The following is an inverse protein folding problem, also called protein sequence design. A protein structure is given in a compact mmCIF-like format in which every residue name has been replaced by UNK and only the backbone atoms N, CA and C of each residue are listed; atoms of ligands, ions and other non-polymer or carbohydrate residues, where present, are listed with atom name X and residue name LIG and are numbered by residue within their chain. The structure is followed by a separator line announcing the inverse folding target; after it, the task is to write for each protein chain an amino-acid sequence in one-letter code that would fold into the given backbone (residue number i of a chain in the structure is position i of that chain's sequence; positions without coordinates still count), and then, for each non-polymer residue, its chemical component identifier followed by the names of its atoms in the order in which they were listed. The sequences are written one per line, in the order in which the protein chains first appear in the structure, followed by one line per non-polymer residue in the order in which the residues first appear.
data_IF_135925564347
#
_entry.id   IF_135925564347
#
_cell.length_a   1.000
_cell.length_b   1.000
_cell.length_c   1.000
_cell.angle_alpha   90.00
_cell.angle_beta   90.00
_cell.angle_gamma   90.00
#
_symmetry.space_group_name_H-M   'P 1'
#
loop_
_entity.id
_entity.type
_entity.pdbx_description
1 polymer ?
#
# COMPACT_ATOMS: atom_id res chain seq x y z
N UNK A 1 7.04 6.63 -4.72
CA UNK A 1 7.74 7.18 -2.91
C UNK A 1 7.20 7.06 -1.50
N UNK A 2 6.32 5.73 -1.78
CA UNK A 2 5.57 5.31 -0.65
C UNK A 2 6.34 4.27 0.48
N UNK A 3 7.42 5.33 0.99
CA UNK A 3 8.26 4.36 1.79
C UNK A 3 8.37 4.78 3.30
N UNK A 4 6.87 5.37 4.21
CA UNK A 4 6.93 5.63 5.49
C UNK A 4 6.20 4.87 5.64
N UNK A 5 6.66 4.23 6.66
CA UNK A 5 5.83 3.51 7.66
C UNK A 5 4.39 3.37 7.87
N UNK A 6 3.33 3.20 8.10
CA UNK A 6 2.39 3.63 8.30
C UNK A 6 1.96 3.48 9.89
N UNK A 7 2.60 3.01 10.88
CA UNK A 7 3.36 2.75 12.17
C UNK A 7 4.27 4.33 12.16
N UNK A 8 4.13 5.18 12.53
CA UNK A 8 5.45 6.28 12.84
C UNK A 8 4.15 7.26 14.41
N UNK A 9 5.56 7.63 15.08
CA UNK A 9 5.05 8.33 16.74
C UNK A 9 4.31 9.42 16.54
N UNK A 10 4.09 10.44 15.17
CA UNK A 10 3.44 11.27 15.11
C UNK A 10 1.93 10.69 15.44
N UNK A 11 1.41 9.54 14.46
CA UNK A 11 0.15 9.60 14.33
C UNK A 11 -0.30 9.05 15.53
N UNK A 12 -0.15 8.73 16.81
CA UNK A 12 -0.25 8.60 17.70
C UNK A 12 -1.31 9.31 18.39
N UNK A 13 -0.28 10.83 18.33
CA UNK A 13 -1.09 12.34 19.00
C UNK A 13 -2.14 12.37 18.60
N UNK A 14 -2.67 12.02 16.94
CA UNK A 14 -3.91 12.67 16.69
C UNK A 14 -4.79 11.24 16.88
N UNK A 15 -4.48 9.88 17.22
CA UNK A 15 -5.02 9.27 17.48
C UNK A 15 -6.78 9.18 18.27
N UNK A 16 -6.82 10.01 19.51
CA UNK A 16 -7.30 10.20 20.55
C UNK A 16 -8.60 11.44 19.98
N UNK A 17 -8.46 12.14 19.14
CA UNK A 17 -9.19 13.11 18.10
C UNK A 17 -9.84 12.33 17.21
N UNK A 18 -9.31 12.05 16.51
CA UNK A 18 -9.55 10.99 15.33
C UNK A 18 -11.07 9.76 15.71
N UNK A 19 -10.34 9.16 17.17
CA UNK A 19 -11.37 8.09 17.55
C UNK A 19 -12.91 8.75 18.71
N UNK A 20 -12.41 10.05 19.27
CA UNK A 20 -14.15 10.95 19.59
C UNK A 20 -14.82 11.51 18.38
N UNK A 21 -13.70 11.63 17.05
CA UNK A 21 -14.72 12.05 15.59
C UNK A 21 -15.28 11.28 15.25
N UNK A 22 -16.50 11.43 14.97
CA UNK A 22 -17.04 9.99 14.27
C UNK A 22 -17.00 10.25 12.53
N UNK A 23 -16.54 11.38 12.25
CA UNK A 23 -16.16 11.46 10.90
C UNK A 23 -14.59 11.73 10.70
N UNK A 24 -14.03 11.45 11.56
CA UNK A 24 -12.55 11.56 11.85
C UNK A 24 -12.61 10.13 10.76
N UNK A 25 -10.68 10.07 10.32
CA UNK A 25 -10.38 9.03 9.89
C UNK A 25 -9.90 7.77 9.93
N UNK A 26 -10.23 7.53 11.20
CA UNK A 26 -10.46 6.40 11.80
C UNK A 26 -11.68 6.14 13.33
N UNK A 27 -12.04 5.02 13.08
CA UNK A 27 -13.33 4.74 13.81
C UNK A 27 -13.31 3.28 14.13
N UNK A 28 -13.20 3.59 15.74
CA UNK A 28 -13.37 1.47 16.18
C UNK A 28 -14.70 1.30 17.07
N UNK A 29 -15.39 0.99 16.84
CA UNK A 29 -16.54 0.48 17.31
C UNK A 29 -15.83 0.18 19.02
N UNK A 30 -16.70 1.03 19.72
CA UNK A 30 -16.31 0.53 21.52
C UNK A 30 -16.04 -0.96 21.86
N UNK A 31 -17.42 -1.46 21.60
CA UNK A 31 -17.40 -3.36 21.91
C UNK A 31 -15.85 -4.28 20.63
N UNK A 32 -15.69 -3.66 20.15
CA UNK A 32 -14.27 -4.40 19.30
C UNK A 32 -12.97 -3.87 20.08
N UNK A 33 -13.13 -2.67 20.60
CA UNK A 33 -11.62 -2.29 21.23
C UNK A 33 -10.69 -3.03 21.81
N UNK A 34 -11.09 -3.97 22.73
CA UNK A 34 -10.36 -4.81 23.65
C UNK A 34 -9.90 -6.19 22.75
N UNK A 35 -10.89 -6.24 21.50
CA UNK A 35 -10.30 -7.72 21.20
C UNK A 35 -8.92 -7.18 20.08
N UNK A 36 -9.02 -6.06 19.59
CA UNK A 36 -8.18 -5.25 18.80
C UNK A 36 -6.56 -4.27 19.91
N UNK A 37 -7.01 -4.36 20.70
CA UNK A 37 -6.18 -4.13 21.93
C UNK A 37 -4.51 -4.13 21.58
N UNK A 38 -4.39 -6.02 21.88
CA UNK A 38 -3.27 -6.39 21.88
C UNK A 38 -2.40 -6.20 20.42
N UNK A 39 -3.07 -6.32 19.31
CA UNK A 39 -2.77 -6.09 18.34
C UNK A 39 -2.42 -4.43 18.17
N UNK A 40 -2.90 -3.63 18.71
CA UNK A 40 -2.87 -2.10 18.64
C UNK A 40 -1.62 -1.60 19.48
N UNK A 41 -1.12 -2.31 20.66
CA UNK A 41 -0.30 -2.27 21.74
C UNK A 41 0.99 -3.10 20.72
N UNK A 42 1.07 -3.93 20.46
CA UNK A 42 1.89 -4.50 18.99
C UNK A 42 2.40 -3.67 18.07
N UNK A 43 1.27 -3.00 17.18
CA UNK A 43 1.55 -1.74 16.03
C UNK A 43 2.36 -0.54 16.87
N UNK A 44 1.84 -0.06 18.39
CA UNK A 44 2.39 0.58 18.44
C UNK A 44 4.03 0.57 18.78
N UNK A 45 4.60 -0.19 19.06
CA UNK A 45 5.69 -0.87 19.95
C UNK A 45 6.32 -0.88 18.48
N UNK A 46 5.66 -1.63 17.21
CA UNK A 46 6.56 -2.11 16.21
C UNK A 46 7.14 -0.54 15.39
N UNK A 47 6.23 0.61 15.70
CA UNK A 47 6.63 1.90 15.62
C UNK A 47 7.60 2.97 16.53
N UNK A 48 7.90 2.18 17.67
CA UNK A 48 9.50 2.46 18.33
C UNK A 48 10.05 3.20 17.58
N UNK A 49 11.01 4.10 17.75
CA UNK A 49 11.83 4.92 16.66
C UNK A 49 13.23 4.22 16.61
N UNK A 50 13.82 3.59 17.54
CA UNK A 50 14.61 2.34 17.38
C UNK A 50 14.40 1.15 16.59
N UNK A 51 13.53 0.93 15.40
CA UNK A 51 12.53 0.21 14.65
C UNK A 51 12.32 1.17 13.48
N UNK A 52 12.24 2.38 13.48
CA UNK A 52 11.70 3.14 12.45
C UNK A 52 12.63 3.45 11.24
N UNK A 53 13.72 3.39 11.62
CA UNK A 53 15.01 3.33 10.26
C UNK A 53 15.11 2.00 9.60
N UNK A 54 14.86 0.87 10.23
CA UNK A 54 14.82 -0.24 9.79
C UNK A 54 14.04 -0.76 9.17
N UNK A 55 12.56 -0.42 9.73
CA UNK A 55 11.28 -0.60 8.63
C UNK A 55 11.12 0.53 7.42
N UNK A 56 11.98 1.45 7.85
CA UNK A 56 11.61 2.67 6.16
C UNK A 56 12.92 1.73 5.87
N UNK A 57 13.84 1.41 5.65
CA UNK A 57 14.76 0.70 5.31
C UNK A 57 14.16 -0.55 4.33
N UNK A 58 13.51 -1.36 5.41
CA UNK A 58 13.04 -2.42 4.21
C UNK A 58 11.97 -1.95 3.49
N UNK A 59 10.97 -1.35 3.99
CA UNK A 59 9.99 -0.76 3.22
C UNK A 59 10.80 -0.10 1.87
N UNK A 60 11.36 1.26 1.66
CA UNK A 60 12.63 1.34 0.97
C UNK A 60 13.04 0.16 -0.16
N UNK A 61 13.13 -0.91 0.06
CA UNK A 61 13.98 -2.07 -0.42
C UNK A 61 12.76 -2.86 -1.21
N UNK A 62 11.85 -2.92 -0.48
CA UNK A 62 10.66 -3.63 -1.07
C UNK A 62 9.94 -2.68 -2.01
N UNK A 63 9.96 -1.55 -2.13
CA UNK A 63 9.63 -0.65 -3.34
C UNK A 63 10.53 -0.94 -4.65
N UNK A 64 11.60 -0.44 -4.17
CA UNK A 64 12.34 -1.24 -5.32
C UNK A 64 12.49 -2.51 -6.20
N UNK A 65 12.37 -2.88 -5.20
CA UNK A 65 12.01 -5.05 -5.73
C UNK A 65 10.79 -4.64 -6.46
N UNK A 66 9.89 -4.42 -5.75
CA UNK A 66 8.71 -4.13 -6.68
C UNK A 66 8.56 -3.28 -7.81
N UNK A 67 8.90 -1.83 -7.94
CA UNK A 67 9.15 -1.32 -9.13
C UNK A 67 9.63 -2.58 -10.56
N UNK A 68 11.08 -3.02 -10.11
CA UNK A 68 11.87 -3.93 -11.13
C UNK A 68 10.95 -4.67 -11.51
N UNK A 69 10.02 -5.31 -10.57
CA UNK A 69 9.55 -6.62 -10.71
C UNK A 69 8.42 -6.45 -11.69
N UNK A 70 7.40 -5.22 -11.23
CA UNK A 70 6.27 -4.95 -11.91
C UNK A 70 6.79 -4.46 -13.09
N UNK A 71 7.51 -3.83 -13.54
CA UNK A 71 8.41 -3.44 -14.88
C UNK A 71 8.61 -4.68 -16.28
N UNK A 72 9.33 -5.87 -15.20
CA UNK A 72 9.88 -6.89 -15.84
C UNK A 72 8.55 -7.91 -16.28
N UNK A 73 7.41 -7.70 -15.24
CA UNK A 73 6.74 -8.34 -15.46
C UNK A 73 5.36 -7.62 -16.48
N UNK A 74 5.26 -6.72 -16.53
CA UNK A 74 4.76 -6.02 -17.86
C UNK A 74 5.38 -5.43 -19.17
N UNK A 75 6.61 -5.69 -19.13
CA UNK A 75 7.28 -6.27 -20.29
C UNK A 75 6.64 -7.21 -20.50
N UNK A 76 7.19 -8.72 -19.99
CA UNK A 76 6.64 -9.87 -19.94
C UNK A 76 5.07 -10.09 -20.51
N UNK A 77 4.21 -9.49 -19.97
CA UNK A 77 2.46 -9.55 -20.46
C UNK A 77 2.23 -8.44 -21.65
N UNK A 78 2.94 -7.70 -22.12
CA UNK A 78 2.71 -6.53 -22.97
C UNK A 78 1.90 -5.80 -22.29
N UNK A 79 1.70 -5.29 -21.34
CA UNK A 79 1.02 -4.34 -20.43
C UNK A 79 1.54 -2.96 -20.31
N UNK A 80 2.96 -2.65 -20.78
CA UNK A 80 3.54 -1.15 -20.07
C UNK A 80 2.81 -0.54 -20.24
N UNK A 81 1.74 -0.33 -21.79
CA UNK A 81 0.78 1.12 -21.95
C UNK A 81 0.19 0.97 -21.19
N UNK A 82 -0.58 0.27 -20.16
CA UNK A 82 -1.42 0.71 -19.75
C UNK A 82 -1.18 1.37 -17.89
N UNK A 83 0.29 1.55 -17.90
CA UNK A 83 1.36 2.27 -17.18
C UNK A 83 1.40 3.76 -17.27
N UNK A 84 0.99 4.62 -16.31
CA UNK A 84 0.93 5.98 -17.02
C UNK A 84 2.20 6.43 -15.47
N UNK A 85 3.54 7.46 -16.29
CA UNK A 85 4.45 7.86 -15.65
C UNK A 85 4.08 9.58 -15.65
N UNK A 86 3.28 10.23 -15.23
CA UNK A 86 2.94 11.60 -14.88
C UNK A 86 3.49 12.13 -14.18
N UNK A 87 3.99 11.06 -12.75
CA UNK A 87 4.46 11.93 -11.42
C UNK A 87 3.12 11.85 -10.49
N UNK A 88 3.34 12.80 -9.36
CA UNK A 88 2.26 12.62 -8.44
C UNK A 88 3.00 13.85 -8.18
N UNK A 89 1.41 14.65 -7.55
CA UNK A 89 1.53 16.28 -7.06
C UNK A 89 0.72 16.20 -5.76
N UNK A 90 1.38 16.19 -4.51
CA UNK A 90 0.80 16.13 -3.01
C UNK A 90 0.61 17.88 -2.91
N UNK A 91 -0.43 18.33 -2.56
CA UNK A 91 -1.14 19.98 -2.20
C UNK A 91 -1.03 20.08 -0.59
N UNK A 92 -0.51 21.65 -0.04
CA UNK A 92 -0.72 21.86 0.73
C UNK A 92 -1.36 23.29 0.79
N UNK A 93 -2.56 23.15 1.86
CA UNK A 93 -3.40 24.32 2.16
C UNK A 93 -2.79 25.39 3.32
N UNK A 94 -1.74 25.11 3.79
CA UNK A 94 -1.19 25.93 4.54
C UNK A 94 0.38 25.72 4.64
N UNK A 95 1.26 27.17 5.20
CA UNK A 95 2.50 26.78 5.01
C UNK A 95 2.77 25.93 5.83
N UNK A 96 1.83 25.91 7.26
CA UNK A 96 2.36 24.83 8.48
C UNK A 96 1.99 23.37 8.44
N UNK A 97 0.97 23.10 7.04
CA UNK A 97 1.06 21.63 6.40
C UNK A 97 2.08 21.43 6.06
N UNK A 98 2.83 22.02 4.90
CA UNK A 98 4.27 22.05 3.74
C UNK A 98 4.74 21.77 5.27
N UNK A 99 5.29 22.43 6.10
CA UNK A 99 6.28 22.79 6.86
C UNK A 99 6.37 20.98 7.90
N UNK A 100 5.22 20.57 8.03
CA UNK A 100 4.98 19.57 9.15
C UNK A 100 5.06 18.13 8.05
N UNK A 101 4.73 18.43 6.69
CA UNK A 101 4.98 17.31 5.79
C UNK A 101 7.10 17.05 5.65
N UNK A 102 7.53 18.51 5.74
CA UNK A 102 9.33 18.28 5.53
C UNK A 102 9.69 17.19 5.82
N UNK A 103 9.92 16.91 7.45
CA UNK A 103 10.51 15.74 7.59
C UNK A 103 10.45 13.94 6.60
N UNK A 104 8.88 13.97 6.46
CA UNK A 104 9.15 12.83 5.75
C UNK A 104 9.66 13.05 4.46
N UNK A 105 9.41 14.10 3.96
CA UNK A 105 10.52 14.24 2.17
C UNK A 105 11.64 14.13 2.31
N UNK A 106 12.22 14.66 3.70
CA UNK A 106 13.47 14.53 3.82
C UNK A 106 14.02 12.57 4.33
N UNK A 107 12.98 12.47 4.85
CA UNK A 107 13.44 10.50 4.74
C UNK A 107 13.58 10.28 3.07
N UNK A 108 12.16 10.36 2.53
CA UNK A 108 12.16 9.77 0.87
C UNK A 108 13.43 10.33 -0.06
N UNK A 109 13.95 11.33 0.50
CA UNK A 109 15.39 11.82 -0.07
C UNK A 109 15.85 11.18 0.33
N UNK A 110 16.27 10.54 1.15
CA UNK A 110 17.71 9.57 1.74
C UNK A 110 17.49 8.63 1.15
N UNK A 111 16.32 7.90 0.69
CA UNK A 111 16.51 6.41 -0.34
C UNK A 111 16.19 7.00 -1.29
N UNK A 112 16.81 8.33 -2.12
CA UNK A 112 16.93 8.63 -3.65
C UNK A 112 15.63 8.74 -4.16
N UNK A 113 14.49 9.14 -3.30
CA UNK A 113 13.09 9.66 -4.29
C UNK A 113 13.09 11.07 -4.88
N UNK A 114 13.38 11.27 -5.51
CA UNK A 114 13.32 12.27 -6.45
C UNK A 114 12.29 13.45 -6.30
N UNK A 115 12.15 14.45 -5.74
CA UNK A 115 10.69 15.77 -5.70
C UNK A 115 11.47 16.90 -6.11
N UNK A 116 10.48 17.79 -5.98
CA UNK A 116 10.33 19.56 -6.22
C UNK A 116 9.51 20.04 -5.38
N UNK A 117 9.48 20.92 -3.94
CA UNK A 117 8.67 21.63 -4.06
C UNK A 117 8.33 23.10 -4.86
N UNK A 118 7.18 23.20 -4.49
CA UNK A 118 6.60 24.00 -5.78
C UNK A 118 5.83 25.05 -5.16
N UNK A 119 5.26 26.05 -6.16
CA UNK A 119 4.45 26.89 -5.41
C UNK A 119 4.34 28.28 -6.43
N UNK A 120 3.09 28.95 -6.80
CA UNK A 120 2.69 30.07 -7.47
C UNK A 120 2.40 29.09 -8.99
N UNK A 121 3.13 29.95 -10.00
CA UNK A 121 3.20 29.98 -11.13
C UNK A 121 3.70 28.16 -11.27
N UNK A 122 4.72 28.07 -10.79
CA UNK A 122 5.25 26.31 -10.80
C UNK A 122 3.98 25.67 -10.31
N UNK A 123 3.54 25.88 -9.31
CA UNK A 123 2.91 24.96 -9.07
C UNK A 123 1.41 24.73 -10.21
N UNK A 124 0.45 25.79 -10.69
CA UNK A 124 -0.17 25.95 -11.84
C UNK A 124 0.18 25.69 -12.86
N UNK A 125 1.34 25.82 -13.47
CA UNK A 125 2.15 24.63 -14.56
C UNK A 125 1.94 23.42 -14.56
N UNK A 126 2.56 22.89 -13.56
CA UNK A 126 2.22 21.75 -12.99
C UNK A 126 0.53 21.13 -13.46
N UNK A 127 -0.37 21.72 -12.39
CA UNK A 127 -1.69 21.17 -12.71
C UNK A 127 -2.65 22.51 -12.98
N UNK A 128 -2.53 23.21 -14.10
CA UNK A 128 -3.80 24.16 -14.40
C UNK A 128 -5.47 23.92 -13.81
N UNK A 129 -5.53 24.86 -13.12
CA UNK A 129 -7.28 24.94 -12.77
C UNK A 129 -6.89 24.78 -11.25
N UNK A 130 -6.20 24.51 -10.95
CA UNK A 130 -6.21 24.30 -9.64
C UNK A 130 -6.13 25.58 -8.59
N UNK A 131 -7.12 25.12 -7.18
CA UNK A 131 -7.96 26.10 -6.35
C UNK A 131 -6.68 26.48 -5.99
N UNK A 132 -6.64 28.06 -5.57
CA UNK A 132 -5.68 29.19 -5.17
C UNK A 132 -5.56 28.56 -3.61
N UNK A 133 -6.73 28.05 -2.81
CA UNK A 133 -6.03 27.75 -1.70
C UNK A 133 -5.06 26.39 -1.50
N UNK A 134 -4.58 26.49 -1.97
CA UNK A 134 -3.26 25.52 -2.15
C UNK A 134 -2.17 25.89 -2.04
N UNK A 135 -1.63 26.87 -1.42
CA UNK A 135 -0.50 27.65 -1.10
C UNK A 135 0.97 26.60 -1.95
N UNK A 136 1.35 25.57 -1.50
CA UNK A 136 2.42 24.76 -2.17
C UNK A 136 1.87 23.67 -2.32
N UNK A 137 2.91 22.41 -3.31
CA UNK A 137 3.08 21.09 -3.54
C UNK A 137 4.46 20.61 -3.74
N UNK A 138 4.34 19.93 -3.33
CA UNK A 138 5.50 18.73 -3.67
C UNK A 138 5.37 17.52 -5.17
N UNK A 139 5.99 17.81 -6.18
CA UNK A 139 5.89 16.77 -7.37
C UNK A 139 7.00 15.66 -7.01
N UNK A 140 6.46 14.75 -7.25
CA UNK A 140 7.19 13.51 -7.55
C UNK A 140 7.58 13.05 -8.62
N UNK A 141 8.19 12.72 -9.35
CA UNK A 141 8.23 12.45 -11.31
C UNK A 141 8.41 11.29 -11.18
N UNK A 142 9.09 10.60 -10.67
CA UNK A 142 9.24 9.00 -10.63
C UNK A 142 8.01 8.42 -10.38
N UNK A 143 6.83 8.96 -9.62
CA UNK A 143 5.91 8.10 -9.49
C UNK A 143 5.06 7.66 -10.25
N UNK A 144 4.55 6.20 -10.40
CA UNK A 144 3.98 5.94 -11.79
C UNK A 144 2.12 5.02 -11.19
N UNK A 145 1.52 5.40 -12.04
CA UNK A 145 0.55 4.62 -12.03
C UNK A 145 -0.55 3.90 -13.14
N UNK A 146 -1.47 3.17 -12.45
CA UNK A 146 -2.29 2.55 -13.39
C UNK A 146 -3.83 3.21 -13.54
N UNK A 147 -4.06 3.27 -14.95
CA UNK A 147 -5.87 4.16 -15.00
C UNK A 147 -6.57 3.15 -14.32
N UNK A 148 -6.53 1.94 -14.82
CA UNK A 148 -7.56 0.63 -14.31
C UNK A 148 -6.94 -0.37 -13.43
N UNK A 149 -6.68 -0.57 -12.22
CA UNK A 149 -6.21 -1.64 -11.27
C UNK A 149 -7.22 -3.38 -12.32
N UNK A 150 -8.41 -2.99 -12.29
CA UNK A 150 -8.89 -4.03 -12.46
C UNK A 150 -9.21 -4.61 -13.69
N UNK A 151 -8.80 -3.53 -15.22
CA UNK A 151 -8.27 -4.33 -16.19
C UNK A 151 -6.74 -4.64 -16.33
N UNK A 152 -5.67 -4.61 -15.73
CA UNK A 152 -4.34 -4.64 -15.06
C UNK A 152 -4.45 -6.07 -14.85
N UNK A 153 -5.17 -6.68 -14.18
CA UNK A 153 -5.37 -7.30 -13.16
C UNK A 153 -5.84 -8.61 -14.06
N UNK A 154 -6.77 -8.04 -14.99
CA UNK A 154 -6.81 -9.28 -15.73
C UNK A 154 -5.97 -9.34 -17.17
N UNK A 155 -5.52 -8.28 -17.62
CA UNK A 155 -4.51 -8.69 -18.70
C UNK A 155 -2.92 -9.51 -17.95
N UNK A 156 -2.64 -9.27 -16.66
CA UNK A 156 -1.94 -9.86 -16.15
C UNK A 156 -2.43 -11.55 -15.73
N UNK A 157 -3.66 -11.97 -15.63
CA UNK A 157 -4.26 -13.25 -15.62
C UNK A 157 -4.53 -13.76 -16.54
N UNK A 158 -4.48 -13.14 -18.32
CA UNK A 158 -4.94 -13.91 -19.25
C UNK A 158 -3.16 -14.21 -19.86
N UNK A 159 -2.58 -13.30 -19.41
CA UNK A 159 -0.52 -13.63 -19.63
C UNK A 159 -0.28 -14.99 -18.76
N UNK A 160 -0.71 -14.91 -17.28
CA UNK A 160 -0.54 -15.92 -16.58
C UNK A 160 -1.44 -17.93 -17.19
N UNK A 161 -2.61 -17.67 -17.50
CA UNK A 161 -2.92 -18.63 -18.54
C UNK A 161 -2.18 -19.04 -19.73
N UNK A 162 -1.68 -18.45 -20.53
CA UNK A 162 -0.62 -18.29 -21.62
C UNK A 162 0.69 -19.12 -20.70
N UNK A 163 0.96 -18.85 -20.06
CA UNK A 163 1.74 -19.43 -19.20
C UNK A 163 1.31 -20.76 -18.48
N UNK A 164 0.09 -21.54 -18.81
CA UNK A 164 -0.24 -22.88 -18.06
C UNK A 164 -1.27 -22.42 -16.67
N UNK A 165 -1.11 -21.37 -15.84
CA UNK A 165 -2.36 -20.86 -14.48
C UNK A 165 -3.40 -21.27 -15.17
N UNK A 166 -3.86 -21.82 -14.16
CA UNK A 166 -5.57 -22.05 -14.41
C UNK A 166 -6.47 -21.66 -12.91
N UNK A 167 -7.51 -21.35 -13.13
CA UNK A 167 -9.01 -20.35 -12.61
C UNK A 167 -9.60 -21.72 -12.12
N UNK A 168 -9.56 -21.64 -10.91
CA UNK A 168 -10.91 -22.23 -10.06
C UNK A 168 -11.69 -21.29 -9.41
N UNK A 169 -13.01 -20.95 -10.00
CA UNK A 169 -14.36 -20.34 -9.69
C UNK A 169 -14.48 -21.02 -8.17
N UNK A 170 -13.72 -21.36 -7.03
CA UNK A 170 -14.53 -21.96 -6.02
C UNK A 170 -13.90 -20.27 -4.60
N UNK A 171 -14.78 -21.12 -3.46
CA UNK A 171 -14.51 -20.63 -2.13
C UNK A 171 -13.81 -21.73 -1.37
N UNK A 172 -12.83 -21.53 -0.82
CA UNK A 172 -12.36 -22.37 0.23
C UNK A 172 -12.77 -21.84 1.71
N UNK A 173 -13.06 -22.64 2.63
CA UNK A 173 -13.53 -22.62 3.72
C UNK A 173 -12.51 -22.75 5.15
N UNK A 174 -11.33 -24.01 4.52
CA UNK A 174 -10.58 -24.36 5.14
C UNK A 174 -9.25 -24.70 5.07
N UNK A 175 -8.47 -24.61 5.26
CA UNK A 175 -6.96 -24.79 5.14
C UNK A 175 -5.98 -25.33 6.09
N UNK A 176 -5.23 -26.45 5.76
CA UNK A 176 -4.56 -27.60 7.13
C UNK A 176 -3.74 -27.17 6.46
N UNK A 177 -2.23 -26.92 6.80
CA UNK A 177 -1.15 -27.29 7.06
C UNK A 177 -0.59 -28.67 7.17
N UNK A 178 0.03 -29.94 6.45
CA UNK A 178 0.93 -31.16 6.73
C UNK A 178 1.99 -30.74 6.06
N UNK A 179 2.75 -32.26 6.12
CA UNK A 179 3.76 -32.69 6.21
C UNK A 179 4.47 -32.15 4.92
N UNK A 180 3.51 -32.58 3.88
CA UNK A 180 3.86 -32.62 2.16
C UNK A 180 3.00 -31.76 1.47
N UNK A 181 2.53 -30.82 2.24
CA UNK A 181 1.68 -29.88 1.56
C UNK A 181 0.80 -28.93 2.74
N UNK A 182 -0.17 -28.51 1.54
CA UNK A 182 -1.46 -28.09 2.11
C UNK A 182 -3.21 -28.95 1.51
N UNK A 183 -3.91 -29.14 2.76
CA UNK A 183 -5.00 -29.64 2.26
C UNK A 183 -5.93 -28.36 2.52
N UNK A 184 -7.18 -28.15 1.07
CA UNK A 184 -7.68 -27.47 1.02
C UNK A 184 -9.72 -28.13 0.88
N UNK A 185 -10.07 -27.32 2.14
CA UNK A 185 -11.54 -28.04 1.78
C UNK A 185 -12.19 -26.69 1.36
N UNK A 186 -13.36 -27.07 0.36
CA UNK A 186 -14.20 -25.85 -0.69
C UNK A 186 -15.64 -25.39 -0.36
N UNK A 187 -15.94 -24.77 -0.12
CA UNK A 187 -17.50 -24.63 0.39
C UNK A 187 -18.35 -25.98 0.07
N UNK A 188 -17.93 -26.41 -1.36
CA UNK A 188 -19.15 -27.59 -1.60
C UNK A 188 -18.14 -28.60 -0.60
N UNK A 189 -17.63 -29.11 -0.19
CA UNK A 189 -17.25 -30.08 0.35
C UNK A 189 -15.73 -30.72 -0.18
N UNK A 190 -15.13 -30.03 -1.22
CA UNK A 190 -14.53 -30.40 -2.29
C UNK A 190 -13.37 -30.62 -1.39
N UNK A 191 -12.35 -31.74 -1.36
CA UNK A 191 -11.19 -31.87 -1.04
C UNK A 191 -10.25 -31.39 -2.16
N UNK A 192 -8.71 -30.38 -2.09
CA UNK A 192 -7.39 -30.55 -2.68
C UNK A 192 -6.36 -30.24 -2.32
N UNK A 193 -5.12 -30.89 -2.83
CA UNK A 193 -4.13 -31.05 -2.34
C UNK A 193 -3.08 -30.07 -3.03
N UNK A 194 -2.48 -29.18 -2.43
CA UNK A 194 -1.35 -28.74 -2.71
C UNK A 194 -0.08 -28.75 -2.17
N UNK A 195 0.86 -29.20 -3.11
CA UNK A 195 2.67 -28.91 -2.51
C UNK A 195 3.04 -27.83 -1.57
N UNK A 196 2.61 -26.73 -2.11
CA UNK A 196 2.78 -25.34 -1.72
C UNK A 196 1.60 -24.45 -2.25
N UNK A 197 1.13 -23.48 -0.68
CA UNK A 197 0.08 -22.54 -0.65
C UNK A 197 0.85 -21.35 -0.32
N UNK A 198 0.02 -20.44 -1.36
CA UNK A 198 0.15 -18.69 -0.88
C UNK A 198 -1.15 -18.23 -1.01
N UNK A 199 -1.35 -17.29 0.16
CA UNK A 199 -2.58 -16.81 1.06
C UNK A 199 -2.80 -15.42 0.30
N UNK A 200 -3.29 -14.88 -0.55
CA UNK A 200 -3.41 -13.66 -1.29
C UNK A 200 -4.94 -13.30 -1.13
N UNK A 201 -5.56 -13.56 -0.11
CA UNK A 201 -7.07 -12.98 0.46
C UNK A 201 -7.37 -11.82 0.49
N UNK A 202 -6.41 -11.11 0.46
CA UNK A 202 -6.77 -9.36 0.94
C UNK A 202 -7.19 -9.63 2.47
N UNK A 203 -8.08 -8.44 2.94
CA UNK A 203 -8.79 -8.58 4.26
C UNK A 203 -9.02 -10.18 4.79
N UNK A 204 -9.29 -10.92 4.32
CA UNK A 204 -10.03 -12.04 4.74
C UNK A 204 -8.94 -13.27 4.60
N UNK A 205 -7.63 -13.01 4.40
CA UNK A 205 -6.46 -13.90 5.02
C UNK A 205 -6.48 -14.66 6.49
N UNK A 206 -6.31 -13.76 7.23
CA UNK A 206 -6.77 -14.00 8.58
C UNK A 206 -7.87 -15.36 8.86
N UNK A 207 -9.12 -16.05 8.10
CA UNK A 207 -9.77 -16.78 8.14
C UNK A 207 -9.19 -17.83 7.52
N UNK A 208 -8.16 -17.76 6.95
CA UNK A 208 -7.67 -18.60 6.29
C UNK A 208 -6.03 -19.20 6.77
N UNK A 209 -5.29 -18.27 7.05
CA UNK A 209 -4.11 -18.34 7.96
C UNK A 209 -4.63 -18.65 9.15
N UNK A 210 -4.47 -19.89 9.72
CA UNK A 210 -4.82 -20.20 11.20
C UNK A 210 -3.71 -20.89 11.54
#
# INVERSE_FOLDING_TARGET
SDVLPLAHKGMIRHLPKWLADPLGPLSIPPAYLPKLLPWLIRFWRAGRSDRYEASLAAQARMMRLAEAEWAGLMARSGTGNMLREDGSLELYESEAEFKASLPGWAARQRFGIGFSHVEGDALAALQPGLSPRFVKGTFVPGWKTVTNPKLLGKAIWAFAETNGARFEKARIDHVEAGQDGATLTLADGTVRQAKCLVIAAGAWSHLLAK
#
